data_IF_355388203914
#
_entry.id   IF_355388203914
#
_cell.length_a   1.000
_cell.length_b   1.000
_cell.length_c   1.000
_cell.angle_alpha   90.00
_cell.angle_beta   90.00
_cell.angle_gamma   90.00
#
_symmetry.space_group_name_H-M   'P 1'
#
loop_
_entity.id
_entity.type
_entity.pdbx_description
1 polymer ?
#
# COMPACT_ATOMS: atom_id res chain seq x y z
N UNK A 1 59.01 34.29 23.54
CA UNK A 1 57.83 33.60 23.27
C UNK A 1 57.14 33.01 22.07
N UNK A 2 57.21 31.66 21.68
CA UNK A 2 56.73 31.76 20.39
C UNK A 2 54.84 31.25 20.39
N UNK A 3 54.15 31.60 19.95
CA UNK A 3 52.69 31.56 19.61
C UNK A 3 52.34 30.23 19.71
N UNK A 4 52.02 28.56 20.54
CA UNK A 4 51.34 28.02 20.33
C UNK A 4 49.91 27.96 19.65
N UNK A 5 50.38 27.06 18.32
CA UNK A 5 49.30 26.73 17.56
C UNK A 5 48.16 25.65 18.15
N UNK A 6 47.27 25.97 18.40
CA UNK A 6 45.75 24.91 18.92
C UNK A 6 45.86 24.11 17.66
N UNK A 7 45.17 22.57 17.75
CA UNK A 7 45.51 21.53 16.91
C UNK A 7 43.51 21.80 16.67
N UNK A 8 43.07 21.92 15.09
CA UNK A 8 42.04 21.75 14.90
C UNK A 8 41.15 20.83 15.12
N UNK A 9 39.95 20.70 15.31
CA UNK A 9 39.42 19.03 15.40
C UNK A 9 39.22 17.65 15.02
N UNK A 10 39.45 16.84 15.22
CA UNK A 10 38.98 15.93 13.54
C UNK A 10 37.98 15.67 13.42
N UNK A 11 37.19 16.34 13.83
CA UNK A 11 35.65 15.91 12.97
C UNK A 11 35.05 16.88 11.86
N UNK A 12 35.70 17.54 11.49
CA UNK A 12 35.92 18.15 10.28
C UNK A 12 36.42 17.27 9.16
N UNK A 13 37.56 16.38 9.20
CA UNK A 13 38.12 15.40 8.26
C UNK A 13 36.95 14.42 7.89
N UNK A 14 36.64 13.32 9.13
CA UNK A 14 35.62 12.72 8.86
C UNK A 14 34.22 12.74 8.47
N UNK A 15 33.59 13.85 8.22
CA UNK A 15 32.43 14.63 7.73
C UNK A 15 33.17 14.66 6.00
N UNK A 16 34.23 14.93 5.69
CA UNK A 16 34.27 15.51 4.52
C UNK A 16 34.54 14.08 3.37
N UNK A 17 35.52 13.21 4.30
CA UNK A 17 35.62 11.64 3.76
C UNK A 17 34.68 11.41 3.70
N UNK A 18 33.40 11.11 4.60
CA UNK A 18 31.98 11.18 4.38
C UNK A 18 31.19 11.49 2.95
N UNK A 19 31.71 12.45 3.05
CA UNK A 19 30.37 13.04 1.69
C UNK A 19 31.37 12.74 0.11
N UNK A 20 32.51 12.83 0.58
CA UNK A 20 33.41 11.98 -1.00
C UNK A 20 33.20 10.49 -1.14
N UNK A 21 33.19 9.69 -0.08
CA UNK A 21 32.31 8.03 -0.22
C UNK A 21 30.79 8.59 -0.88
N UNK A 22 30.38 8.88 -0.85
CA UNK A 22 28.78 8.83 -0.73
C UNK A 22 28.48 9.43 -2.24
N UNK A 23 29.58 10.30 -2.80
CA UNK A 23 29.34 10.97 -4.24
C UNK A 23 30.34 9.99 -4.84
N UNK A 24 31.17 8.81 -4.71
CA UNK A 24 31.69 7.85 -5.28
C UNK A 24 30.65 6.75 -5.49
N UNK A 25 29.87 6.56 -4.62
CA UNK A 25 28.86 5.55 -4.55
C UNK A 25 27.58 5.97 -5.08
N UNK A 26 27.59 6.94 -5.80
CA UNK A 26 26.04 7.81 -6.87
C UNK A 26 27.35 7.50 -8.31
N UNK A 27 28.15 6.85 -8.63
CA UNK A 27 28.70 7.26 -9.97
C UNK A 27 28.56 6.43 -10.82
N UNK A 28 28.32 4.93 -9.83
CA UNK A 28 28.00 3.64 -10.70
C UNK A 28 26.88 2.57 -10.47
N UNK A 29 26.04 3.27 -10.75
CA UNK A 29 24.70 2.52 -10.79
C UNK A 29 24.34 2.13 -12.57
N UNK A 30 24.68 0.89 -13.01
CA UNK A 30 24.70 1.10 -14.48
C UNK A 30 23.15 1.19 -15.07
N UNK A 31 22.27 2.07 -14.45
CA UNK A 31 21.09 2.18 -14.65
C UNK A 31 20.69 3.70 -15.10
N UNK A 32 21.48 4.94 -15.25
CA UNK A 32 21.35 6.07 -15.38
C UNK A 32 21.60 6.42 -16.52
N UNK A 33 20.81 6.45 -17.19
CA UNK A 33 20.80 7.28 -18.83
C UNK A 33 20.88 8.51 -18.48
N UNK A 34 21.75 9.58 -19.42
CA UNK A 34 21.83 10.68 -19.78
C UNK A 34 20.38 10.81 -20.20
N UNK A 35 19.78 12.31 -19.91
CA UNK A 35 18.58 12.88 -20.39
C UNK A 35 17.94 12.89 -21.88
N UNK A 36 19.10 12.35 -22.75
CA UNK A 36 19.47 12.42 -24.23
C UNK A 36 19.55 10.81 -24.61
N UNK A 37 19.51 10.03 -23.71
CA UNK A 37 19.55 8.59 -24.35
C UNK A 37 18.69 7.89 -23.65
N UNK A 38 17.76 8.52 -22.23
CA UNK A 38 16.62 8.50 -22.00
C UNK A 38 15.41 8.33 -22.93
N UNK A 39 15.24 10.45 -23.43
CA UNK A 39 14.64 10.56 -24.76
C UNK A 39 14.57 9.83 -25.70
N UNK A 40 15.95 9.24 -26.26
CA UNK A 40 15.86 8.71 -27.49
C UNK A 40 15.33 6.95 -27.43
N UNK A 41 15.42 6.71 -25.99
CA UNK A 41 14.99 5.16 -25.99
C UNK A 41 13.48 5.23 -25.85
N UNK A 42 12.75 5.80 -24.69
CA UNK A 42 11.53 6.58 -24.58
C UNK A 42 10.85 6.88 -26.28
N UNK A 43 11.69 7.20 -27.08
CA UNK A 43 11.26 7.39 -28.14
C UNK A 43 11.02 6.16 -29.37
N UNK A 44 12.35 5.14 -29.14
CA UNK A 44 12.28 4.10 -29.56
C UNK A 44 11.06 3.06 -28.82
N UNK A 45 11.17 3.19 -27.90
CA UNK A 45 10.00 2.58 -27.40
C UNK A 45 8.51 2.61 -27.86
N UNK A 46 8.28 4.48 -28.13
CA UNK A 46 6.80 4.53 -28.74
C UNK A 46 7.02 3.73 -29.70
N UNK A 47 8.07 4.14 -30.86
CA UNK A 47 8.02 3.50 -32.08
C UNK A 47 7.89 1.76 -32.22
N UNK A 48 8.08 1.48 -31.51
CA UNK A 48 8.00 -0.11 -31.61
C UNK A 48 6.74 -0.71 -30.99
N UNK A 49 6.22 -0.08 -30.09
CA UNK A 49 5.20 -0.16 -29.45
C UNK A 49 4.06 0.04 -30.08
N UNK A 50 3.86 1.18 -31.33
CA UNK A 50 3.08 1.56 -31.90
C UNK A 50 3.00 0.14 -32.87
N UNK A 51 4.31 0.05 -33.39
CA UNK A 51 4.28 -1.50 -34.48
C UNK A 51 4.07 -2.73 -34.55
N UNK A 52 3.85 -3.38 -32.70
CA UNK A 52 3.64 -4.08 -32.44
C UNK A 52 1.78 -3.62 -32.17
N UNK A 53 1.39 -2.69 -31.90
CA UNK A 53 0.25 -3.21 -31.71
C UNK A 53 -0.67 -3.23 -33.05
N UNK A 54 0.20 -2.45 -34.55
CA UNK A 54 -0.36 -2.89 -35.87
C UNK A 54 -0.35 -4.01 -36.07
N UNK A 55 1.23 -4.58 -35.76
CA UNK A 55 1.34 -6.34 -36.27
C UNK A 55 0.62 -7.12 -35.54
N UNK A 56 -0.14 -7.49 -34.38
CA UNK A 56 -0.51 -8.41 -33.25
C UNK A 56 -1.43 -8.12 -33.19
N UNK A 57 -2.68 -9.15 -33.36
CA UNK A 57 -4.12 -9.55 -32.60
C UNK A 57 -4.16 -9.54 -31.06
N UNK A 58 -4.42 -8.13 -30.13
CA UNK A 58 -4.81 -8.39 -28.88
C UNK A 58 -5.56 -9.21 -28.54
N UNK A 59 -6.39 -9.70 -29.15
CA UNK A 59 -7.51 -10.77 -28.77
C UNK A 59 -7.23 -11.69 -28.68
N UNK A 60 -6.32 -12.57 -29.47
CA UNK A 60 -5.86 -14.20 -29.62
C UNK A 60 -5.17 -14.03 -28.30
N UNK A 61 -3.70 -12.86 -28.55
CA UNK A 61 -2.99 -12.36 -27.05
C UNK A 61 -4.01 -13.09 -25.73
N UNK A 62 -4.83 -12.10 -25.74
CA UNK A 62 -5.76 -12.18 -24.47
C UNK A 62 -5.95 -13.67 -23.84
N UNK A 63 -6.41 -14.81 -25.05
CA UNK A 63 -6.65 -16.04 -24.53
C UNK A 63 -5.57 -17.35 -24.31
N UNK A 64 -3.91 -16.71 -24.38
CA UNK A 64 -3.14 -17.72 -24.38
C UNK A 64 -2.39 -17.11 -22.74
N UNK A 65 -1.57 -18.47 -22.32
CA UNK A 65 -1.31 -18.53 -21.04
C UNK A 65 -0.09 -17.14 -20.83
N UNK A 66 -0.11 -16.28 -19.51
CA UNK A 66 1.02 -15.24 -19.68
C UNK A 66 2.15 -15.58 -20.25
N UNK A 67 3.12 -16.74 -19.97
CA UNK A 67 4.73 -17.13 -20.28
C UNK A 67 4.11 -17.07 -22.06
N UNK A 68 3.23 -17.50 -22.77
CA UNK A 68 3.32 -17.72 -23.76
C UNK A 68 3.51 -16.77 -24.55
N UNK A 69 2.35 -15.40 -23.99
CA UNK A 69 2.46 -14.27 -24.03
C UNK A 69 3.46 -13.36 -24.48
N UNK A 70 4.09 -13.74 -23.14
CA UNK A 70 5.59 -13.17 -23.28
C UNK A 70 6.51 -13.29 -24.04
N UNK A 71 6.30 -14.74 -24.79
CA UNK A 71 7.57 -14.80 -25.81
C UNK A 71 6.81 -14.48 -27.19
N UNK A 72 5.85 -14.38 -27.18
CA UNK A 72 5.43 -14.12 -27.99
C UNK A 72 5.73 -12.64 -28.53
N UNK A 73 5.82 -11.85 -28.04
CA UNK A 73 5.92 -10.34 -27.39
C UNK A 73 7.40 -10.20 -27.35
N UNK A 74 8.23 -10.79 -27.14
CA UNK A 74 9.34 -11.15 -27.03
C UNK A 74 10.13 -11.20 -28.48
N UNK A 75 9.46 -11.89 -29.17
CA UNK A 75 9.63 -12.53 -30.44
C UNK A 75 9.48 -11.53 -31.82
N UNK A 76 8.13 -11.02 -31.56
CA UNK A 76 7.63 -10.01 -32.26
C UNK A 76 8.36 -8.53 -32.36
N UNK A 77 8.81 -8.09 -30.93
CA UNK A 77 9.86 -6.61 -30.49
C UNK A 77 10.96 -7.26 -31.25
N UNK A 78 11.50 -7.92 -31.18
CA UNK A 78 13.20 -8.78 -31.68
C UNK A 78 13.01 -7.98 -33.37
N UNK A 79 11.86 -8.97 -34.00
CA UNK A 79 12.03 -8.89 -35.59
C UNK A 79 11.54 -7.50 -36.12
N UNK A 80 10.83 -6.64 -34.87
CA UNK A 80 10.27 -5.34 -35.46
C UNK A 80 11.90 -4.13 -35.40
N UNK A 81 12.59 -4.64 -34.26
CA UNK A 81 14.10 -3.82 -34.56
C UNK A 81 14.82 -4.60 -35.22
N UNK A 82 14.62 -5.30 -35.53
CA UNK A 82 15.80 -6.05 -36.73
C UNK A 82 15.30 -5.62 -38.01
N UNK A 83 14.06 -5.27 -38.10
CA UNK A 83 13.72 -5.10 -39.65
C UNK A 83 13.30 -3.68 -39.74
N UNK A 84 13.49 -2.65 -38.46
CA UNK A 84 13.98 -1.17 -38.65
C UNK A 84 15.38 -0.60 -38.45
N UNK A 85 16.17 -1.66 -38.75
CA UNK A 85 17.84 -1.77 -38.10
C UNK A 85 18.01 -0.74 -37.01
N UNK A 86 16.68 -1.08 -36.38
CA UNK A 86 17.49 0.04 -34.78
C UNK A 86 18.76 -0.29 -33.98
N UNK A 87 19.62 0.54 -34.52
CA UNK A 87 21.04 0.51 -33.49
C UNK A 87 20.73 0.45 -32.06
N UNK A 88 20.87 -0.48 -31.29
CA UNK A 88 20.62 -0.78 -29.65
C UNK A 88 21.46 -2.23 -29.25
N UNK A 89 22.07 -1.69 -28.41
CA UNK A 89 22.90 -2.71 -27.37
C UNK A 89 22.26 -4.01 -27.05
N UNK A 90 22.44 -4.95 -26.54
CA UNK A 90 21.74 -6.30 -26.17
C UNK A 90 20.68 -6.51 -24.99
N UNK A 91 21.44 -5.48 -23.95
CA UNK A 91 20.88 -4.60 -23.06
C UNK A 91 20.01 -4.04 -23.13
N UNK A 92 20.40 -2.83 -24.15
CA UNK A 92 18.65 -2.19 -24.55
C UNK A 92 17.78 -3.06 -24.74
N UNK A 93 17.96 -4.00 -25.93
CA UNK A 93 16.91 -4.30 -26.45
C UNK A 93 16.26 -5.35 -25.75
N UNK A 94 16.79 -6.07 -24.26
CA UNK A 94 16.17 -6.50 -23.90
C UNK A 94 15.49 -6.10 -22.04
N UNK A 95 15.69 -4.71 -21.97
CA UNK A 95 15.03 -3.34 -21.37
C UNK A 95 13.94 -3.11 -22.32
N UNK A 96 13.77 -2.69 -23.62
CA UNK A 96 12.72 -2.90 -24.05
C UNK A 96 11.87 -3.71 -24.33
N UNK A 97 12.35 -4.92 -24.67
CA UNK A 97 11.29 -6.22 -23.94
C UNK A 97 10.59 -6.02 -23.29
N UNK A 98 11.29 -6.00 -22.11
CA UNK A 98 10.13 -6.10 -20.57
C UNK A 98 9.80 -4.76 -20.05
N UNK A 99 10.10 -3.62 -20.91
CA UNK A 99 9.46 -2.91 -20.18
C UNK A 99 7.88 -2.74 -21.49
N UNK A 100 7.84 -3.34 -22.95
CA UNK A 100 6.79 -3.31 -23.54
C UNK A 100 5.79 -4.66 -22.89
N UNK A 101 6.53 -6.05 -22.88
CA UNK A 101 5.71 -6.37 -21.79
C UNK A 101 5.17 -5.99 -20.71
N UNK A 102 5.60 -5.25 -20.00
CA UNK A 102 5.08 -4.66 -18.78
C UNK A 102 3.73 -3.37 -19.34
N UNK A 103 4.01 -3.14 -20.02
CA UNK A 103 3.30 -2.33 -20.52
C UNK A 103 2.02 -2.81 -21.15
N UNK A 104 2.09 -4.04 -21.78
CA UNK A 104 0.57 -4.91 -22.45
C UNK A 104 0.37 -5.42 -21.26
N UNK A 105 0.72 -6.68 -20.63
CA UNK A 105 0.44 -7.13 -19.50
C UNK A 105 0.65 -7.09 -17.77
N UNK A 106 1.21 -5.81 -17.92
CA UNK A 106 1.54 -5.58 -16.55
C UNK A 106 0.70 -4.18 -16.04
N UNK A 107 1.20 -3.84 -15.15
CA UNK A 107 1.43 -2.31 -14.76
C UNK A 107 2.04 -1.05 -15.14
N UNK A 108 2.92 -1.84 -16.65
CA UNK A 108 3.94 -0.63 -17.27
C UNK A 108 5.05 -0.22 -16.24
N UNK A 109 5.04 1.18 -16.51
CA UNK A 109 6.49 2.20 -16.33
C UNK A 109 6.05 1.97 -14.16
N UNK A 110 5.22 1.15 -13.60
CA UNK A 110 5.31 1.13 -12.17
C UNK A 110 5.33 -0.28 -11.14
N UNK A 111 6.11 -1.61 -12.77
CA UNK A 111 6.47 -2.43 -12.22
C UNK A 111 7.22 -2.26 -11.21
N UNK A 112 8.72 -2.01 -11.87
CA UNK A 112 9.70 -1.95 -11.09
C UNK A 112 9.33 -0.90 -9.04
N UNK A 113 9.34 -0.41 -9.36
CA UNK A 113 8.36 0.46 -8.01
C UNK A 113 7.58 -0.41 -7.18
N UNK A 114 6.61 -1.48 -7.93
CA UNK A 114 6.22 -2.30 -6.83
C UNK A 114 6.94 -3.21 -6.89
N UNK A 115 7.92 -3.92 -7.39
CA UNK A 115 8.76 -4.91 -7.13
C UNK A 115 9.72 -4.21 -5.43
N UNK A 116 9.50 -3.21 -5.64
CA UNK A 116 10.80 -2.58 -4.41
C UNK A 116 10.23 -2.75 -3.26
N UNK A 117 10.53 -3.35 -2.00
CA UNK A 117 9.80 -3.64 -0.61
C UNK A 117 10.04 -2.51 -0.10
N UNK A 118 11.18 -1.24 -0.42
CA UNK A 118 11.54 0.00 0.18
C UNK A 118 10.40 0.78 -0.08
N UNK A 119 9.57 0.93 -0.70
CA UNK A 119 8.43 2.18 -1.18
C UNK A 119 7.32 1.61 -0.55
N UNK A 120 7.02 2.34 0.31
CA UNK A 120 5.55 2.41 0.72
C UNK A 120 4.34 3.07 0.18
N UNK A 121 4.71 3.89 -0.15
CA UNK A 121 3.37 4.74 -0.99
C UNK A 121 4.05 4.95 -2.71
N UNK A 122 2.79 4.87 -3.43
CA UNK A 122 3.41 5.53 -4.81
C UNK A 122 2.42 5.92 -5.45
N UNK A 123 2.64 7.15 -5.62
CA UNK A 123 1.77 8.45 -6.19
C UNK A 123 2.23 8.69 -7.65
N UNK A 124 0.58 8.70 -8.25
CA UNK A 124 1.00 9.39 -10.00
C UNK A 124 0.34 10.49 -9.36
N UNK A 125 0.25 11.53 -10.24
CA UNK A 125 0.15 12.72 -10.57
C UNK A 125 -0.50 13.67 -11.73
N UNK A 126 -0.72 12.74 -12.89
CA UNK A 126 -0.74 12.54 -14.31
C UNK A 126 0.02 11.71 -15.15
N UNK A 127 0.31 11.77 -16.32
CA UNK A 127 1.27 10.87 -16.99
C UNK A 127 2.74 11.54 -16.47
N UNK A 128 3.44 12.36 -16.11
CA UNK A 128 4.86 13.30 -15.90
C UNK A 128 5.29 13.15 -14.55
N UNK A 129 4.47 12.89 -13.39
CA UNK A 129 5.30 13.11 -12.19
C UNK A 129 4.48 11.36 -11.35
N UNK A 130 5.47 11.25 -11.11
CA UNK A 130 5.50 9.48 -10.22
C UNK A 130 6.30 10.19 -8.82
N UNK A 131 5.64 9.86 -7.63
CA UNK A 131 6.35 10.36 -6.48
C UNK A 131 6.06 8.56 -5.72
N UNK A 132 7.10 8.66 -4.67
CA UNK A 132 7.20 7.54 -3.99
C UNK A 132 7.88 7.54 -2.66
N UNK A 133 7.20 7.00 -1.42
CA UNK A 133 7.74 7.23 -0.15
C UNK A 133 8.40 6.11 0.14
N UNK A 134 9.55 6.32 0.90
CA UNK A 134 10.57 5.74 1.48
C UNK A 134 11.19 6.08 2.64
N UNK A 135 11.10 5.31 3.83
CA UNK A 135 11.19 5.97 5.19
C UNK A 135 10.36 6.76 5.39
N UNK A 136 9.19 7.60 4.86
CA UNK A 136 8.77 8.34 5.19
C UNK A 136 8.87 9.72 4.68
N UNK A 137 9.85 9.95 3.71
CA UNK A 137 10.11 10.87 3.03
C UNK A 137 9.21 10.44 1.05
N UNK A 138 9.32 11.79 0.56
CA UNK A 138 8.28 11.69 -0.17
C UNK A 138 8.90 12.52 -0.98
N UNK A 139 9.49 11.44 -2.62
CA UNK A 139 10.78 11.93 -3.57
C UNK A 139 10.11 11.56 -4.78
N UNK A 140 10.06 12.43 -5.74
CA UNK A 140 9.76 12.44 -7.18
C UNK A 140 10.87 11.29 -7.41
N UNK A 141 10.46 10.38 -9.22
CA UNK A 141 11.15 9.62 -9.35
C UNK A 141 11.18 10.12 -10.62
N UNK A 142 11.83 9.80 -11.92
CA UNK A 142 12.44 9.88 -13.10
C UNK A 142 11.25 8.83 -14.04
N UNK A 143 10.24 8.20 -13.10
CA UNK A 143 9.12 7.54 -14.47
C UNK A 143 7.83 7.94 -14.80
N UNK A 144 7.81 7.89 -16.13
CA UNK A 144 7.08 8.69 -16.65
C UNK A 144 5.70 7.67 -17.48
N UNK A 145 4.85 8.15 -17.62
CA UNK A 145 3.75 7.14 -18.39
C UNK A 145 3.76 8.01 -19.97
N UNK A 146 3.90 7.52 -21.02
CA UNK A 146 3.74 7.90 -22.44
C UNK A 146 2.51 9.09 -22.18
N UNK A 147 1.44 9.19 -22.13
CA UNK A 147 0.43 9.75 -22.29
C UNK A 147 -0.67 9.25 -20.64
N UNK A 148 -1.68 10.13 -21.25
CA UNK A 148 -3.14 9.58 -19.92
C UNK A 148 -3.88 8.44 -20.53
N UNK A 149 -3.98 8.32 -21.69
CA UNK A 149 -4.17 7.17 -22.11
C UNK A 149 -3.84 6.00 -21.79
N UNK A 150 -2.46 5.88 -21.84
CA UNK A 150 -1.17 4.41 -20.98
C UNK A 150 -1.84 4.70 -19.67
N UNK A 151 -1.65 5.93 -18.59
CA UNK A 151 -2.31 5.99 -17.42
C UNK A 151 -3.51 5.63 -17.45
N UNK A 152 -4.36 5.73 -17.78
CA UNK A 152 -5.68 5.24 -17.93
C UNK A 152 -6.26 3.89 -18.18
N UNK A 153 -5.04 3.23 -19.07
CA UNK A 153 -5.74 1.85 -19.50
C UNK A 153 -5.02 1.16 -18.27
N UNK A 154 -3.95 1.60 -17.27
CA UNK A 154 -3.12 1.12 -16.71
C UNK A 154 -4.56 1.19 -15.06
N UNK A 155 -4.79 2.50 -15.08
CA UNK A 155 -5.65 2.20 -13.95
C UNK A 155 -7.22 1.32 -14.46
N UNK A 156 -7.74 1.52 -15.66
CA UNK A 156 -8.78 0.86 -15.81
C UNK A 156 -8.13 -1.21 -15.56
N UNK A 157 -7.31 -1.37 -15.82
CA UNK A 157 -6.43 -2.66 -15.37
C UNK A 157 -6.47 -2.90 -14.10
N UNK A 158 -6.15 -2.41 -13.21
CA UNK A 158 -6.18 -2.72 -11.96
C UNK A 158 -7.17 -2.42 -11.57
N UNK A 159 -8.28 -1.63 -11.75
CA UNK A 159 -9.87 -1.50 -11.23
C UNK A 159 -10.42 -2.82 -11.73
N UNK A 160 -10.16 -2.96 -13.01
CA UNK A 160 -10.96 -4.43 -13.54
C UNK A 160 -10.36 -5.49 -12.75
N UNK A 161 -9.29 -6.06 -12.79
CA UNK A 161 -8.92 -7.26 -11.79
C UNK A 161 -10.01 -6.75 -10.28
N UNK A 162 -10.82 -5.94 -10.58
CA UNK A 162 -11.06 -6.29 -8.73
C UNK A 162 -12.67 -6.69 -9.33
N UNK A 163 -13.05 -6.47 -10.49
CA UNK A 163 -14.85 -6.41 -10.74
C UNK A 163 -15.13 -5.09 -10.59
N UNK A 164 -14.45 -3.94 -10.63
CA UNK A 164 -15.07 -2.11 -10.88
C UNK A 164 -14.59 -1.77 -11.92
N UNK A 165 -15.21 -0.73 -11.97
CA UNK A 165 -15.16 0.05 -13.50
C UNK A 165 -14.52 1.55 -12.79
N UNK A 166 -13.36 2.20 -13.59
CA UNK A 166 -13.16 3.55 -13.74
C UNK A 166 -13.40 3.84 -14.91
N UNK A 167 -13.95 5.43 -15.65
CA UNK A 167 -14.30 6.38 -16.79
C UNK A 167 -15.50 7.36 -15.95
N UNK A 168 -15.51 8.44 -17.08
CA UNK A 168 -16.21 10.15 -16.69
C UNK A 168 -17.20 9.57 -16.40
N UNK A 169 -18.12 8.19 -16.20
CA UNK A 169 -19.26 8.37 -15.58
C UNK A 169 -19.06 7.95 -13.86
N UNK A 170 -17.92 6.95 -13.78
CA UNK A 170 -17.39 6.53 -12.23
C UNK A 170 -15.88 6.78 -12.09
N UNK A 171 -15.53 8.14 -11.82
CA UNK A 171 -14.68 8.95 -11.94
C UNK A 171 -13.67 8.44 -10.34
N UNK A 172 -14.12 7.84 -9.79
CA UNK A 172 -13.50 7.58 -8.47
C UNK A 172 -13.42 6.19 -8.18
N UNK A 173 -12.32 5.33 -8.01
CA UNK A 173 -12.72 4.17 -7.80
C UNK A 173 -11.82 3.65 -6.62
N UNK A 174 -12.10 2.86 -5.58
CA UNK A 174 -11.03 2.10 -4.58
C UNK A 174 -10.87 0.70 -5.38
N UNK A 175 -9.62 0.11 -5.00
CA UNK A 175 -9.36 -1.45 -6.12
C UNK A 175 -8.31 -1.69 -4.99
N UNK A 176 -7.76 -3.16 -5.31
CA UNK A 176 -6.46 -3.50 -4.75
C UNK A 176 -5.78 -4.88 -5.57
N UNK A 177 -4.46 -4.58 -5.46
CA UNK A 177 -3.38 -5.48 -6.31
C UNK A 177 -3.48 -7.18 -6.50
N UNK A 178 -3.16 -8.06 -6.84
CA UNK A 178 -3.21 -8.88 -6.18
C UNK A 178 -2.04 -9.47 -5.13
N UNK A 179 -1.08 -8.12 -4.47
CA UNK A 179 -0.23 -8.34 -3.51
C UNK A 179 -0.76 -7.98 -1.89
N UNK A 180 -2.23 -7.26 -2.47
CA UNK A 180 -3.10 -6.78 -1.12
C UNK A 180 -2.68 -5.13 -0.88
N UNK A 181 -1.90 -4.23 -1.65
CA UNK A 181 -2.01 -3.38 -1.71
C UNK A 181 -3.26 -2.17 -2.41
N UNK A 182 -3.72 -2.09 -1.67
CA UNK A 182 -4.65 -0.85 -1.86
C UNK A 182 -4.37 0.38 -2.66
N UNK A 183 -5.40 0.67 -3.51
CA UNK A 183 -4.93 1.13 -5.18
C UNK A 183 -7.02 2.12 -4.73
N UNK A 184 -5.94 3.44 -4.84
CA UNK A 184 -6.98 4.78 -5.34
C UNK A 184 -7.00 5.40 -6.74
N UNK A 185 -7.98 5.59 -7.25
CA UNK A 185 -8.11 6.17 -8.43
C UNK A 185 -9.13 7.36 -8.60
N UNK A 186 -8.67 8.31 -8.56
CA UNK A 186 -9.05 9.53 -9.49
C UNK A 186 -9.27 10.15 -11.18
N UNK A 187 -10.03 9.85 -11.72
CA UNK A 187 -9.54 9.69 -13.48
C UNK A 187 -10.21 11.18 -13.61
N UNK A 188 -10.01 11.68 -14.90
CA UNK A 188 -11.53 12.56 -15.34
C UNK A 188 -12.36 12.35 -15.34
N UNK A 189 -13.60 13.34 -15.44
CA UNK A 189 -13.05 14.86 -15.61
C UNK A 189 -12.20 15.82 -13.83
N UNK A 190 -13.02 14.58 -12.55
CA UNK A 190 -12.23 15.03 -11.72
C UNK A 190 -10.68 15.81 -11.95
N UNK A 191 -9.89 14.75 -11.79
CA UNK A 191 -8.67 15.00 -12.34
C UNK A 191 -8.08 15.78 -13.58
N UNK A 192 -7.63 17.42 -13.26
CA UNK A 192 -7.74 17.84 -14.45
C UNK A 192 -6.54 17.67 -15.19
N UNK A 193 -5.02 17.53 -14.15
CA UNK A 193 -4.15 17.06 -15.08
C UNK A 193 -4.08 15.91 -15.27
N UNK A 194 -4.64 15.17 -15.43
CA UNK A 194 -4.85 13.77 -15.71
C UNK A 194 -5.37 12.75 -15.09
N UNK A 195 -5.43 11.40 -15.00
CA UNK A 195 -5.51 10.62 -13.92
C UNK A 195 -4.70 10.63 -12.44
N UNK A 196 -4.98 11.03 -11.61
CA UNK A 196 -4.36 10.43 -10.35
C UNK A 196 -4.38 8.91 -9.51
N UNK A 197 -3.33 8.51 -9.62
CA UNK A 197 -3.28 6.97 -8.64
C UNK A 197 -2.45 6.80 -7.47
N UNK A 198 -3.28 6.69 -6.54
CA UNK A 198 -2.57 6.00 -5.62
C UNK A 198 -2.23 4.70 -4.67
N UNK A 199 -1.19 3.84 -5.22
CA UNK A 199 -0.94 2.92 -4.50
C UNK A 199 -0.22 2.74 -3.43
N UNK A 200 -1.10 2.36 -2.21
CA UNK A 200 -0.35 2.04 -0.81
C UNK A 200 0.00 0.36 -0.44
N UNK A 201 1.91 -0.07 -0.99
CA UNK A 201 1.93 -0.88 -0.80
C UNK A 201 1.69 -2.13 0.70
N UNK A 202 1.17 -3.08 0.10
CA UNK A 202 1.44 -3.67 1.62
C UNK A 202 2.43 -4.50 1.81
N UNK A 203 2.92 -4.26 3.37
CA UNK A 203 4.49 -4.73 3.84
C UNK A 203 3.91 -5.87 4.42
N UNK A 204 5.00 -6.61 3.76
CA UNK A 204 5.31 -8.05 4.24
C UNK A 204 5.78 -8.53 5.41
N UNK A 205 6.69 -7.10 6.28
CA UNK A 205 7.62 -7.58 6.92
C UNK A 205 6.80 -7.00 8.62
N UNK A 206 6.56 -7.59 9.38
CA UNK A 206 5.75 -7.65 10.38
C UNK A 206 6.68 -7.16 11.55
N UNK A 207 6.11 -6.01 11.81
CA UNK A 207 7.24 -5.70 13.07
C UNK A 207 6.36 -6.63 14.33
N UNK A 208 7.94 -6.91 15.06
CA UNK A 208 7.22 -7.39 16.17
C UNK A 208 7.03 -6.09 17.44
N UNK A 209 6.72 -7.05 18.48
CA UNK A 209 7.14 -6.24 20.19
C UNK A 209 8.91 -5.61 20.06
N UNK A 210 10.00 -6.33 19.76
CA UNK A 210 10.95 -6.92 20.25
C UNK A 210 11.48 -5.68 19.02
N UNK A 211 10.70 -5.06 18.05
CA UNK A 211 11.31 -4.07 17.20
C UNK A 211 10.84 -2.89 17.23
N UNK A 212 9.80 -2.53 18.18
CA UNK A 212 9.07 -1.38 18.61
C UNK A 212 9.67 -1.37 19.95
N UNK A 213 10.26 -2.19 20.91
CA UNK A 213 11.36 -1.40 22.06
C UNK A 213 12.81 -1.07 21.75
N UNK A 214 13.03 -1.65 20.29
CA UNK A 214 14.74 -1.62 19.14
C UNK A 214 14.36 -0.28 19.16
N UNK A 215 13.41 0.26 18.36
CA UNK A 215 13.04 1.47 17.80
C UNK A 215 12.75 2.43 18.76
N UNK A 216 12.70 2.04 19.98
CA UNK A 216 12.59 3.39 21.44
C UNK A 216 11.22 3.32 21.45
N UNK A 217 10.14 3.11 20.33
CA UNK A 217 8.80 3.22 20.44
C UNK A 217 7.85 3.24 21.92
N UNK A 218 8.18 2.02 22.80
CA UNK A 218 7.87 1.29 24.04
C UNK A 218 9.28 1.13 24.52
N UNK A 219 8.82 0.85 26.06
CA UNK A 219 9.89 0.63 27.20
C UNK A 219 9.67 -0.83 27.54
N UNK A 220 11.09 -1.37 27.37
CA UNK A 220 11.05 -2.66 27.67
C UNK A 220 10.15 -3.23 28.90
N UNK A 221 9.43 -2.42 29.63
CA UNK A 221 8.32 -2.38 31.00
C UNK A 221 6.95 -2.57 30.36
N UNK A 222 7.13 -1.41 29.42
CA UNK A 222 5.77 -1.05 28.69
C UNK A 222 5.53 -2.53 27.79
N UNK A 223 6.46 -2.84 27.02
CA UNK A 223 6.65 -4.76 26.22
C UNK A 223 5.64 -5.46 26.71
N UNK A 224 6.41 -5.69 28.36
CA UNK A 224 5.98 -6.84 29.32
C UNK A 224 4.07 -6.88 29.31
N UNK A 225 4.09 -5.26 29.77
CA UNK A 225 2.43 -4.76 30.00
C UNK A 225 1.42 -5.02 28.57
N UNK A 226 2.19 -5.24 28.03
CA UNK A 226 1.18 -5.02 26.14
C UNK A 226 1.47 -6.34 25.77
N UNK A 227 2.58 -7.81 26.54
CA UNK A 227 2.00 -9.31 26.34
C UNK A 227 0.88 -9.60 26.97
N UNK A 228 0.72 -9.00 28.88
CA UNK A 228 -0.04 -9.72 29.51
C UNK A 228 -1.57 -9.27 29.38
N UNK A 229 -1.62 -7.57 28.47
CA UNK A 229 -2.73 -7.11 27.71
C UNK A 229 -3.37 -7.72 27.27
N UNK A 230 -2.69 -8.46 26.07
CA UNK A 230 -2.91 -9.65 25.04
C UNK A 230 -3.16 -11.02 25.52
N UNK A 231 -2.25 -11.62 26.17
CA UNK A 231 -2.92 -12.79 27.12
C UNK A 231 -3.88 -12.87 27.81
N UNK A 232 -4.23 -11.96 28.94
CA UNK A 232 -4.77 -11.96 30.05
C UNK A 232 -6.82 -11.69 29.37
N UNK A 233 -6.66 -11.44 27.86
CA UNK A 233 -7.68 -11.53 27.35
C UNK A 233 -9.00 -9.94 27.77
N UNK A 234 -8.00 -8.99 28.12
CA UNK A 234 -8.29 -7.68 28.14
C UNK A 234 -9.22 -7.05 26.76
N UNK A 235 -9.96 -6.25 26.76
CA UNK A 235 -10.48 -5.33 25.89
C UNK A 235 -9.77 -4.02 25.63
N UNK A 236 -9.19 -4.00 24.54
CA UNK A 236 -8.47 -3.35 24.46
C UNK A 236 -8.72 -1.85 22.73
N UNK A 237 -8.76 -0.65 23.34
CA UNK A 237 -9.10 0.59 21.91
C UNK A 237 -7.87 1.05 22.09
N UNK A 238 -7.18 1.04 20.75
CA UNK A 238 -5.63 1.54 20.35
C UNK A 238 -5.92 2.96 19.58
N UNK A 239 -5.52 4.18 20.46
CA UNK A 239 -6.29 5.31 20.01
C UNK A 239 -4.50 5.79 19.22
N UNK A 240 -4.66 6.56 18.40
CA UNK A 240 -3.68 7.78 17.35
C UNK A 240 -4.21 8.42 16.47
N UNK A 241 -3.39 9.25 15.36
CA UNK A 241 -3.60 9.70 14.37
C UNK A 241 -2.89 8.69 12.94
N UNK A 242 -3.21 9.87 12.50
CA UNK A 242 -2.96 8.44 10.66
C UNK A 242 -1.39 8.55 11.06
N UNK A 243 -0.91 7.13 10.31
CA UNK A 243 1.17 6.69 10.39
C UNK A 243 1.47 6.93 11.96
N UNK A 244 0.39 6.69 13.28
CA UNK A 244 1.07 7.03 14.32
C UNK A 244 1.48 5.33 14.78
N UNK A 245 1.42 4.19 14.05
CA UNK A 245 1.17 2.59 14.46
C UNK A 245 0.05 2.18 14.92
N UNK A 246 -0.65 2.54 15.22
CA UNK A 246 -2.04 1.79 15.74
C UNK A 246 -2.36 0.56 15.28
N UNK A 247 -2.27 0.20 14.10
CA UNK A 247 -2.00 -1.03 13.13
C UNK A 247 -1.30 -1.93 13.15
N UNK A 248 -0.04 -1.36 13.80
CA UNK A 248 1.57 -2.45 14.34
C UNK A 248 1.17 -2.45 15.39
N UNK A 249 0.67 -1.69 16.44
CA UNK A 249 0.54 -2.18 18.18
C UNK A 249 -0.40 -2.88 18.34
N UNK A 250 -1.53 -3.04 17.36
CA UNK A 250 -2.43 -3.78 17.23
C UNK A 250 -2.27 -5.18 16.89
N UNK A 251 -1.68 -5.25 15.56
CA UNK A 251 -0.49 -6.47 15.44
C UNK A 251 0.43 -7.47 16.41
N UNK A 252 0.67 -6.32 17.42
CA UNK A 252 1.89 -6.82 18.11
C UNK A 252 1.02 -7.31 19.32
N UNK A 253 0.22 -6.52 19.94
CA UNK A 253 -0.95 -7.21 21.02
C UNK A 253 -1.46 -9.10 20.63
N UNK A 254 -1.56 -8.79 19.16
CA UNK A 254 -2.25 -9.86 18.63
C UNK A 254 -1.77 -11.18 18.72
N UNK A 255 -0.43 -11.02 18.76
CA UNK A 255 1.07 -12.16 18.60
C UNK A 255 0.90 -12.74 20.18
N UNK A 256 -0.01 -12.19 21.14
CA UNK A 256 -0.03 -12.65 22.20
C UNK A 256 -1.05 -13.45 22.87
N UNK A 257 -2.09 -14.06 21.71
CA UNK A 257 -3.31 -14.31 21.85
C UNK A 257 -3.21 -15.68 21.71
N UNK A 258 -3.57 -16.83 22.09
CA UNK A 258 -3.82 -18.03 22.56
C UNK A 258 -4.17 -19.12 21.15
N UNK A 259 -3.05 -20.20 20.71
CA UNK A 259 -3.53 -20.89 19.96
C UNK A 259 -4.79 -21.78 19.66
N UNK A 260 -5.34 -21.60 20.33
CA UNK A 260 -6.71 -22.26 20.55
C UNK A 260 -7.79 -21.14 20.14
N UNK A 261 -7.79 -20.15 20.08
CA UNK A 261 -8.60 -18.67 20.43
C UNK A 261 -8.88 -18.82 18.67
N UNK A 262 -10.48 -19.04 18.38
CA UNK A 262 -11.07 -18.03 17.35
C UNK A 262 -10.94 -16.83 17.43
N UNK A 263 -10.38 -16.26 16.61
CA UNK A 263 -10.39 -14.69 16.32
C UNK A 263 -10.80 -14.45 14.91
N UNK A 264 -11.61 -13.20 14.91
CA UNK A 264 -12.08 -12.55 13.47
C UNK A 264 -11.68 -11.38 13.29
N UNK A 265 -11.55 -10.46 12.19
CA UNK A 265 -11.17 -9.53 11.93
C UNK A 265 -12.03 -9.03 11.39
N UNK A 266 -12.74 -7.65 11.55
CA UNK A 266 -13.33 -6.99 10.77
C UNK A 266 -12.48 -5.84 10.51
N UNK A 267 -12.31 -5.84 9.16
CA UNK A 267 -11.31 -4.30 8.34
C UNK A 267 -12.41 -3.73 6.98
N UNK A 268 -11.94 -2.42 6.90
CA UNK A 268 -12.64 -1.87 5.71
C UNK A 268 -11.53 -2.25 4.98
N UNK A 269 -10.26 -2.50 5.02
CA UNK A 269 -9.62 -3.29 3.91
C UNK A 269 -8.51 -3.98 4.63
N UNK A 270 -8.33 -5.28 4.65
CA UNK A 270 -7.57 -6.33 5.72
C UNK A 270 -5.98 -5.89 5.78
N UNK A 271 -5.81 -5.30 6.55
CA UNK A 271 -4.41 -4.76 6.43
C UNK A 271 -3.31 -5.79 7.88
N UNK A 272 -4.37 -6.13 9.06
CA UNK A 272 -4.18 -6.97 10.27
C UNK A 272 -3.40 -8.65 9.35
N UNK A 273 -2.21 -9.00 10.14
CA UNK A 273 -1.81 -9.92 10.14
C UNK A 273 -1.51 -10.86 10.95
N UNK A 274 -2.63 -11.47 11.79
CA UNK A 274 -2.54 -12.07 12.98
C UNK A 274 -1.66 -13.24 12.45
N UNK A 275 -0.70 -13.75 13.56
CA UNK A 275 0.02 -14.66 13.68
C UNK A 275 -0.80 -16.39 14.38
N UNK A 276 -2.04 -16.08 14.98
CA UNK A 276 -3.08 -16.92 15.57
C UNK A 276 -2.98 -18.39 14.19
N UNK A 277 -3.41 -19.53 14.46
CA UNK A 277 -3.52 -20.00 13.24
C UNK A 277 -5.05 -20.06 13.43
N UNK A 278 -5.91 -19.80 13.96
CA UNK A 278 -7.20 -20.09 13.89
C UNK A 278 -8.37 -18.47 13.86
N UNK A 279 -7.80 -17.70 12.58
CA UNK A 279 -8.31 -16.32 12.07
C UNK A 279 -9.61 -16.45 10.97
N UNK A 280 -10.45 -16.11 11.18
CA UNK A 280 -11.02 -15.43 9.93
C UNK A 280 -10.91 -13.96 9.63
N UNK A 281 -10.73 -13.59 8.40
CA UNK A 281 -10.59 -12.39 8.43
C UNK A 281 -11.62 -11.62 7.13
N UNK A 282 -12.72 -10.68 7.26
CA UNK A 282 -13.39 -10.30 6.96
C UNK A 282 -13.10 -8.58 6.90
N UNK A 283 -13.88 -8.75 5.31
CA UNK A 283 -13.50 -7.39 4.76
C UNK A 283 -14.99 -6.67 4.19
N UNK A 284 -15.14 -5.31 4.55
CA UNK A 284 -16.23 -4.52 3.94
C UNK A 284 -16.35 -4.68 2.36
N UNK A 285 -17.44 -4.60 2.21
CA UNK A 285 -17.82 -4.40 0.73
C UNK A 285 -18.77 -3.13 0.59
N UNK A 286 -18.24 -1.93 -0.28
CA UNK A 286 -18.79 -1.09 -0.67
C UNK A 286 -19.58 -1.11 -1.77
N UNK A 287 -20.78 -0.34 -1.79
CA UNK A 287 -21.85 -0.71 -3.09
C UNK A 287 -21.21 -1.28 -4.27
N UNK A 288 -22.10 -1.51 -5.33
CA UNK A 288 -21.58 -1.72 -6.70
C UNK A 288 -22.31 -0.07 -7.48
N UNK A 289 -22.04 -0.64 -8.64
CA UNK A 289 -21.80 1.15 -9.02
C UNK A 289 -23.70 1.25 -9.48
N UNK A 290 -24.63 0.66 -9.05
CA UNK A 290 -26.05 0.42 -8.75
C UNK A 290 -26.24 0.91 -7.54
N UNK A 291 -25.91 1.14 -6.63
CA UNK A 291 -25.34 1.59 -5.34
C UNK A 291 -26.35 0.34 -4.16
N UNK A 292 -26.17 -1.10 -4.83
CA UNK A 292 -26.67 -1.84 -4.20
C UNK A 292 -25.31 -2.70 -3.63
N UNK A 293 -25.90 -3.89 -2.74
CA UNK A 293 -24.94 -5.03 -2.21
C UNK A 293 -24.00 -4.28 -1.56
N UNK A 294 -23.98 -3.10 -0.57
CA UNK A 294 -22.84 -2.65 0.95
C UNK A 294 -22.88 -4.14 1.86
N UNK A 295 -22.23 -3.89 2.37
CA UNK A 295 -21.61 -4.99 3.26
C UNK A 295 -20.70 -3.84 4.32
N UNK A 296 -21.47 -3.50 5.41
CA UNK A 296 -20.58 -2.51 5.98
C UNK A 296 -19.84 -3.40 7.14
N UNK A 297 -19.12 -2.42 7.95
CA UNK A 297 -18.34 -2.86 9.15
C UNK A 297 -19.70 -3.31 10.28
N UNK A 298 -21.04 -2.23 10.23
CA UNK A 298 -21.74 -2.82 11.38
C UNK A 298 -22.29 -4.35 11.17
N UNK A 299 -22.63 -4.90 10.05
CA UNK A 299 -23.18 -6.08 9.33
C UNK A 299 -21.88 -6.84 9.14
N UNK A 300 -20.50 -6.83 9.51
CA UNK A 300 -19.53 -8.15 9.44
C UNK A 300 -19.73 -8.03 11.43
N UNK A 301 -19.53 -6.95 12.27
CA UNK A 301 -19.86 -7.26 13.61
C UNK A 301 -20.60 -7.83 13.91
N UNK A 302 -21.74 -7.78 13.24
CA UNK A 302 -23.19 -8.26 14.04
C UNK A 302 -23.43 -9.70 13.57
N UNK A 303 -22.73 -9.82 12.29
CA UNK A 303 -22.71 -11.39 11.76
C UNK A 303 -21.19 -12.20 12.60
N UNK A 304 -20.35 -11.37 13.06
CA UNK A 304 -19.24 -12.14 13.94
C UNK A 304 -19.83 -12.75 15.06
N UNK A 305 -20.93 -12.27 16.03
CA UNK A 305 -21.26 -12.85 17.16
C UNK A 305 -22.14 -14.30 16.85
N UNK A 306 -22.58 -14.71 15.55
CA UNK A 306 -23.18 -15.71 15.43
C UNK A 306 -21.70 -16.56 14.80
N UNK A 307 -20.85 -16.41 14.47
CA UNK A 307 -19.91 -17.06 14.45
C UNK A 307 -18.90 -17.93 15.54
N UNK A 308 -19.32 -17.23 16.47
CA UNK A 308 -18.27 -18.37 17.35
C UNK A 308 -17.14 -17.65 17.72
N UNK A 309 -16.77 -16.42 17.67
CA UNK A 309 -15.63 -15.87 18.31
C UNK A 309 -15.50 -15.71 19.43
N UNK A 310 -13.85 -16.38 19.87
CA UNK A 310 -13.50 -15.78 21.00
C UNK A 310 -13.35 -14.54 21.25
N UNK A 311 -12.60 -13.91 20.12
CA UNK A 311 -11.96 -12.65 20.25
C UNK A 311 -12.56 -11.95 18.96
N UNK A 312 -12.89 -10.95 19.08
CA UNK A 312 -13.70 -9.60 17.54
C UNK A 312 -12.59 -8.54 17.61
N UNK A 313 -11.83 -8.38 16.51
CA UNK A 313 -10.58 -7.21 16.77
C UNK A 313 -11.31 -6.32 14.92
N UNK A 314 -11.89 -5.07 15.30
CA UNK A 314 -12.02 -4.11 14.48
C UNK A 314 -10.57 -3.29 13.86
N UNK A 315 -10.18 -3.40 12.91
CA UNK A 315 -9.49 -2.65 12.05
C UNK A 315 -9.30 -1.29 12.09
N UNK A 316 -10.75 -0.56 12.03
CA UNK A 316 -10.94 0.95 12.77
C UNK A 316 -12.29 0.92 12.53
N UNK A 317 -12.30 1.18 14.30
CA UNK A 317 -13.91 2.25 14.39
C UNK A 317 -13.99 3.63 14.23
N UNK A 318 -15.08 3.90 13.33
CA UNK A 318 -15.48 5.36 12.68
C UNK A 318 -16.70 5.40 13.08
N UNK A 319 -17.91 4.44 13.01
CA UNK A 319 -19.03 4.85 13.04
C UNK A 319 -20.02 4.14 14.23
N UNK A 320 -21.01 3.36 13.38
CA UNK A 320 -22.36 2.77 14.62
C UNK A 320 -21.62 1.31 14.65
N UNK A 321 -20.87 0.53 14.31
CA UNK A 321 -19.99 -0.68 14.74
C UNK A 321 -19.39 -0.11 15.87
N UNK A 322 -18.83 0.82 16.74
CA UNK A 322 -18.30 1.00 17.77
C UNK A 322 -19.28 1.26 19.04
N UNK A 323 -21.15 0.77 19.02
CA UNK A 323 -22.09 0.40 19.79
C UNK A 323 -22.12 -1.26 19.93
N UNK A 324 -21.69 -2.02 18.68
CA UNK A 324 -21.96 -3.33 18.26
C UNK A 324 -20.58 -3.80 18.80
N UNK A 325 -19.23 -3.75 18.70
CA UNK A 325 -17.95 -4.30 19.17
C UNK A 325 -18.27 -3.98 21.04
N UNK A 326 -18.84 -2.72 21.54
CA UNK A 326 -18.28 -2.78 22.85
C UNK A 326 -19.73 -3.30 23.49
N UNK A 327 -20.85 -3.77 23.03
CA UNK A 327 -21.72 -5.15 23.16
C UNK A 327 -20.92 -6.37 23.15
N UNK A 328 -20.13 -6.56 21.90
CA UNK A 328 -19.59 -7.83 21.95
C UNK A 328 -18.59 -8.02 23.27
N UNK A 329 -17.62 -6.84 23.49
CA UNK A 329 -16.52 -6.25 24.66
C UNK A 329 -17.43 -6.81 26.20
N UNK A 330 -18.92 -6.78 26.54
CA UNK A 330 -19.33 -6.38 27.25
C UNK A 330 -20.36 -8.10 27.65
N UNK A 331 -20.56 -8.97 26.38
CA UNK A 331 -21.41 -10.11 26.37
C UNK A 331 -20.34 -11.36 26.08
N UNK A 332 -19.47 -11.26 26.72
CA UNK A 332 -18.73 -12.84 26.68
C UNK A 332 -17.57 -12.63 25.40
N UNK A 333 -17.16 -11.92 25.26
CA UNK A 333 -16.00 -11.91 24.36
C UNK A 333 -14.88 -11.23 24.44
N UNK A 334 -14.31 -11.46 25.65
CA UNK A 334 -13.22 -10.80 26.06
C UNK A 334 -11.97 -11.21 25.46
N UNK A 335 -11.10 -9.89 25.62
CA UNK A 335 -9.65 -9.27 24.53
C UNK A 335 -10.56 -9.01 23.06
N UNK A 336 -11.53 -8.71 23.34
CA UNK A 336 -11.71 -7.93 21.52
C UNK A 336 -11.21 -6.65 21.63
N UNK A 337 -10.67 -6.46 20.84
CA UNK A 337 -9.67 -4.79 20.24
C UNK A 337 -10.12 -4.25 19.22
N UNK A 338 -9.94 -3.27 19.09
CA UNK A 338 -10.18 -2.33 17.89
C UNK A 338 -9.02 -0.88 18.04
N UNK A 339 -8.87 -0.36 16.71
CA UNK A 339 -8.79 0.90 16.83
C UNK A 339 -9.38 2.02 16.78
N UNK A 340 -9.01 3.57 17.12
CA UNK A 340 -10.06 4.52 16.65
C UNK A 340 -8.73 5.71 16.27
N UNK A 341 -9.14 6.26 15.58
CA UNK A 341 -8.66 7.80 15.54
C UNK A 341 -8.93 8.83 16.16
N UNK A 342 -8.08 8.90 17.24
CA UNK A 342 -7.88 10.13 18.17
C UNK A 342 -6.52 10.66 18.44
N UNK A 343 -6.43 11.94 19.15
CA UNK A 343 -5.18 12.51 19.28
C UNK A 343 -4.68 12.03 20.68
N UNK A 344 -5.93 11.72 22.03
CA UNK A 344 -5.49 11.52 22.82
C UNK A 344 -6.20 10.28 23.13
N UNK A 345 -5.95 9.92 24.54
CA UNK A 345 -7.16 8.51 24.96
C UNK A 345 -8.40 9.16 25.38
N UNK A 346 -8.19 10.95 26.18
CA UNK A 346 -9.73 10.86 26.45
C UNK A 346 -10.42 11.32 25.54
N UNK A 347 -9.72 12.22 24.58
CA UNK A 347 -10.73 12.40 23.13
C UNK A 347 -10.91 10.84 22.52
N UNK A 348 -10.35 9.96 22.45
CA UNK A 348 -11.09 8.64 22.04
C UNK A 348 -12.29 8.13 23.14
N UNK A 349 -12.46 8.23 24.23
CA UNK A 349 -13.99 7.60 25.10
C UNK A 349 -14.53 8.71 24.37
N UNK A 350 -14.44 10.34 24.42
CA UNK A 350 -15.79 10.93 23.63
C UNK A 350 -16.10 10.64 22.27
N UNK A 351 -15.27 10.23 21.48
CA UNK A 351 -15.34 9.75 20.30
C UNK A 351 -16.38 8.54 20.02
N UNK A 352 -15.81 7.61 21.12
CA UNK A 352 -16.73 6.61 20.80
C UNK A 352 -18.24 6.88 21.42
N UNK A 353 -17.95 7.70 22.47
CA UNK A 353 -19.81 8.36 23.11
C UNK A 353 -20.76 8.68 21.79
N UNK A 354 -19.86 9.85 20.81
CA UNK A 354 -19.97 10.55 19.40
C UNK A 354 -20.62 9.51 18.81
N UNK A 355 -20.24 8.14 18.01
CA UNK A 355 -20.13 7.68 17.51
C UNK A 355 -21.51 6.48 17.92
N UNK A 356 -21.43 6.20 19.38
CA UNK A 356 -22.25 5.59 19.67
C UNK A 356 -24.07 6.51 19.43
N UNK A 357 -23.95 7.62 19.66
CA UNK A 357 -24.88 8.69 19.39
C UNK A 357 -25.12 8.98 18.33
N UNK A 358 -24.16 9.15 17.47
CA UNK A 358 -24.78 8.37 15.68
C UNK A 358 -25.19 8.04 15.03
N UNK A 359 -25.39 6.34 15.86
CA UNK A 359 -25.96 5.29 15.95
C UNK A 359 -27.37 5.13 16.14
N UNK A 360 -27.80 6.50 16.67
CA UNK A 360 -29.35 6.64 16.79
C UNK A 360 -29.51 6.16 18.43
N UNK A 361 -28.56 5.54 19.60
CA UNK A 361 -28.74 5.02 20.40
C UNK A 361 -28.34 6.47 21.83
N UNK A 362 -29.73 6.72 22.02
CA UNK A 362 -29.35 7.92 23.21
C UNK A 362 -29.34 7.48 24.46
N UNK A 363 -28.04 6.49 24.95
CA UNK A 363 -27.34 6.31 25.95
C UNK A 363 -26.73 7.61 27.04
N UNK A 364 -27.22 7.00 28.14
CA UNK A 364 -26.16 8.49 29.44
C UNK A 364 -24.87 8.03 29.16
N UNK A 365 -24.11 9.16 29.18
CA UNK A 365 -22.75 9.15 28.86
C UNK A 365 -22.12 8.20 30.03
N UNK A 366 -22.61 7.80 31.37
CA UNK A 366 -22.67 6.66 32.33
C UNK A 366 -22.07 5.23 31.88
N UNK A 367 -23.03 5.04 30.88
CA UNK A 367 -23.27 3.50 30.17
C UNK A 367 -22.22 3.18 29.56
N UNK A 368 -21.94 4.17 28.41
CA UNK A 368 -20.41 3.68 27.75
C UNK A 368 -19.49 3.90 28.60
#
# INVERSE_FOLDING_TARGET
EPEQETPKPKMRQAAESRRDKKKKDKEDDPGDMTPEEEARYNETKIQVFNTLIESVDLTELSKMPAAAVRKEISDVVSEIISMKAMVMSAAEQQRLIVDICNDILGLGPLEPLIERDDIADIMVNGPNKVYIETGGKITLTNIKFRDNAQLMNICQRIVSAGGRRVDEASPICDARLLDGSRVNVIAPPLAIDGAALTIRKFKKDKLRLQDLVNFKSISPAGAEVIKLVGACRLNVMVSGGTGSGKTTLLNCLTAFIEDGERVITCEDTAELQLLVPHVVRLETRPPNLEGVGEISMTDLVKNCLRMRPERIIVGEVRGKEAFDLLQAMNTGHDGSMGTIHANNPRECISRIENMIAMGGFSLPAKTV
#
